data_IF_308031324444
#
_entry.id   IF_308031324444
#
_cell.length_a   1.000
_cell.length_b   1.000
_cell.length_c   1.000
_cell.angle_alpha   90.00
_cell.angle_beta   90.00
_cell.angle_gamma   90.00
#
_symmetry.space_group_name_H-M   'P 1'
#
loop_
_entity.id
_entity.type
_entity.pdbx_description
1 polymer ?
#
# COMPACT_ATOMS: atom_id res chain seq x y z
N UNK A 1 16.48 -15.69 3.00
CA UNK A 1 16.38 -15.70 4.43
C UNK A 1 15.31 -15.94 5.75
N UNK A 2 16.37 -15.61 6.78
CA UNK A 2 15.41 -16.98 7.60
C UNK A 2 14.11 -16.91 7.64
N UNK A 3 12.90 -17.68 7.43
CA UNK A 3 12.12 -17.63 7.59
C UNK A 3 10.81 -16.66 8.74
N UNK A 4 11.92 -16.39 10.08
CA UNK A 4 11.58 -16.25 11.36
C UNK A 4 12.09 -14.64 10.98
N UNK A 5 13.09 -13.96 10.44
CA UNK A 5 13.13 -12.64 10.48
C UNK A 5 11.75 -12.13 9.53
N UNK A 6 11.71 -12.71 8.42
CA UNK A 6 10.66 -12.10 7.58
C UNK A 6 9.17 -11.98 8.60
N UNK A 7 9.50 -12.86 9.25
CA UNK A 7 7.62 -13.72 9.98
C UNK A 7 7.32 -12.44 11.37
N UNK A 8 8.55 -12.05 11.82
CA UNK A 8 9.19 -11.11 12.73
C UNK A 8 8.78 -9.75 12.25
N UNK A 9 9.67 -9.53 11.01
CA UNK A 9 9.48 -7.74 10.36
C UNK A 9 8.17 -7.71 9.55
N UNK A 10 7.13 -8.25 9.41
CA UNK A 10 6.24 -8.60 9.20
C UNK A 10 4.85 -8.39 10.09
N UNK A 11 5.49 -9.24 11.24
CA UNK A 11 4.49 -8.50 12.95
C UNK A 11 4.86 -7.61 13.25
N UNK A 12 5.84 -6.59 13.21
CA UNK A 12 6.11 -5.20 13.79
C UNK A 12 5.64 -4.40 12.09
N UNK A 13 5.76 -4.72 11.16
CA UNK A 13 4.53 -3.91 10.34
C UNK A 13 3.04 -3.86 10.72
N UNK A 14 2.77 -5.19 10.40
CA UNK A 14 1.34 -5.21 11.15
C UNK A 14 0.56 -4.41 12.21
N UNK A 15 1.24 -4.25 13.90
CA UNK A 15 1.56 -3.45 14.95
C UNK A 15 1.71 -2.03 14.23
N UNK A 16 2.74 -1.98 13.74
CA UNK A 16 3.09 -0.48 13.51
C UNK A 16 1.66 0.40 12.37
N UNK A 17 1.54 -0.30 11.46
CA UNK A 17 0.41 0.00 10.47
C UNK A 17 -1.28 0.29 11.53
N UNK A 18 -1.40 -1.00 12.52
CA UNK A 18 -2.05 -0.80 13.80
C UNK A 18 -2.14 0.71 14.50
N UNK A 19 -1.21 1.22 14.41
CA UNK A 19 -0.82 2.73 14.93
C UNK A 19 -0.39 3.75 13.96
N UNK A 20 -0.39 3.31 12.75
CA UNK A 20 -0.13 4.75 11.50
C UNK A 20 -1.82 5.11 10.89
N UNK A 21 -2.23 3.88 10.72
CA UNK A 21 -4.11 4.43 10.38
C UNK A 21 -4.87 3.95 11.53
N UNK A 22 -5.82 4.88 11.34
CA UNK A 22 -7.06 5.10 12.23
C UNK A 22 -7.79 3.80 12.20
N UNK A 23 -8.09 3.77 10.87
CA UNK A 23 -8.94 2.38 10.82
C UNK A 23 -8.64 1.93 9.88
N UNK A 24 -7.89 0.54 9.58
CA UNK A 24 -7.41 -0.45 8.52
C UNK A 24 -8.35 -1.59 8.39
N UNK A 25 -8.85 -1.22 7.20
CA UNK A 25 -10.21 -2.80 6.84
C UNK A 25 -9.48 -3.52 6.03
N UNK A 26 -9.70 -5.04 5.93
CA UNK A 26 -9.50 -6.09 4.87
C UNK A 26 -10.93 -6.21 4.67
N UNK A 27 -10.94 -6.68 3.05
CA UNK A 27 -11.87 -6.86 2.75
C UNK A 27 -11.24 -7.95 1.73
N UNK A 28 -11.99 -9.43 1.81
CA UNK A 28 -11.83 -10.54 0.34
C UNK A 28 -11.03 -11.24 0.76
N UNK A 29 -9.90 -11.23 1.74
CA UNK A 29 -8.64 -11.78 1.70
C UNK A 29 -8.60 -13.43 2.33
N UNK A 30 -10.16 -13.73 2.24
CA UNK A 30 -9.93 -15.25 2.40
C UNK A 30 -10.57 -16.03 1.16
N UNK A 31 -10.48 -14.95 -0.19
CA UNK A 31 -11.07 -15.65 -1.08
C UNK A 31 -9.29 -15.65 -1.93
N UNK A 32 -8.10 -15.59 -1.42
CA UNK A 32 -6.83 -15.61 -1.93
C UNK A 32 -6.86 -17.11 -1.95
N UNK A 33 -6.13 -17.70 -3.03
CA UNK A 33 -6.14 -19.43 -3.65
C UNK A 33 -4.81 -19.75 -2.57
N UNK A 34 -4.78 -20.54 -2.36
CA UNK A 34 -3.46 -21.56 -1.52
C UNK A 34 -2.41 -21.05 -2.58
N UNK A 35 -1.87 -21.46 -3.63
CA UNK A 35 -1.46 -21.75 -4.58
C UNK A 35 -0.48 -20.41 -4.99
N UNK A 36 0.35 -20.53 -5.72
CA UNK A 36 1.24 -18.57 -6.17
C UNK A 36 -0.01 -17.88 -6.37
N UNK A 37 0.53 -16.78 -6.37
CA UNK A 37 -0.76 -15.86 -6.58
C UNK A 37 -0.04 -14.30 -7.27
N UNK A 38 -0.26 -13.91 -8.16
CA UNK A 38 0.04 -12.41 -8.32
C UNK A 38 -0.85 -11.66 -8.10
N UNK A 39 -0.55 -10.60 -7.16
CA UNK A 39 -1.02 -9.73 -6.91
C UNK A 39 -0.93 -8.35 -7.22
N UNK A 40 -2.23 -7.42 -7.60
CA UNK A 40 -2.06 -6.44 -8.36
C UNK A 40 -2.89 -5.43 -7.96
N UNK A 41 -1.85 -4.38 -6.82
CA UNK A 41 -2.47 -3.31 -6.22
C UNK A 41 -2.53 -2.30 -7.46
N UNK A 42 -3.47 -1.23 -6.94
CA UNK A 42 -3.26 0.13 -7.55
C UNK A 42 -2.38 0.91 -6.67
N UNK A 43 -1.43 2.17 -7.17
CA UNK A 43 -0.42 2.45 -6.48
C UNK A 43 -0.66 4.11 -6.38
N UNK A 44 -0.96 4.60 -5.13
CA UNK A 44 -1.06 5.78 -4.61
C UNK A 44 0.36 6.66 -3.43
N UNK A 45 0.53 5.05 -2.92
CA UNK A 45 1.60 5.29 -2.07
C UNK A 45 2.54 4.52 -1.15
N UNK A 46 3.84 4.66 -2.63
CA UNK A 46 5.06 3.90 -3.10
C UNK A 46 5.37 2.72 -1.96
N UNK A 47 5.98 2.88 -1.33
CA UNK A 47 5.96 1.29 -1.20
C UNK A 47 5.46 0.70 0.63
N UNK A 48 4.66 1.42 0.78
CA UNK A 48 3.70 1.81 1.85
C UNK A 48 2.53 0.61 1.59
N UNK A 49 2.38 0.62 0.26
CA UNK A 49 1.15 0.23 -0.70
C UNK A 49 1.44 -1.13 -0.59
N UNK A 50 2.63 -1.91 -1.03
CA UNK A 50 3.13 -2.88 -0.94
C UNK A 50 3.11 -3.89 0.73
N UNK A 51 3.58 -2.87 1.39
CA UNK A 51 3.44 -3.22 3.05
C UNK A 51 1.89 -3.46 3.45
N UNK A 52 1.27 -2.91 2.85
CA UNK A 52 -0.08 -3.24 3.05
C UNK A 52 -0.97 -4.38 2.64
N UNK A 53 -0.45 -4.42 1.23
CA UNK A 53 -0.80 -5.69 0.56
C UNK A 53 -0.65 -6.89 1.49
N UNK A 54 0.74 -7.22 1.28
CA UNK A 54 1.44 -8.31 2.72
C UNK A 54 1.27 -8.92 4.14
N UNK A 55 0.59 -7.24 4.46
CA UNK A 55 0.15 -7.05 5.89
C UNK A 55 -1.10 -7.90 6.02
N UNK A 56 -2.16 -7.58 4.92
CA UNK A 56 -3.30 -7.69 4.66
C UNK A 56 -3.92 -9.48 4.25
N UNK A 57 -2.61 -10.09 3.86
CA UNK A 57 -2.38 -11.25 3.35
C UNK A 57 -1.68 -12.47 4.45
N UNK A 58 -2.15 -13.76 4.18
CA UNK A 58 -0.84 -14.56 4.51
C UNK A 58 0.28 -15.18 3.92
N UNK A 59 -0.23 -14.24 2.35
CA UNK A 59 1.04 -14.50 1.77
C UNK A 59 2.39 -13.54 2.40
N UNK A 60 3.61 -14.45 1.55
CA UNK A 60 5.27 -13.64 1.40
C UNK A 60 5.64 -13.03 0.18
N UNK A 61 4.86 -12.02 -0.67
CA UNK A 61 5.55 -12.19 -1.95
C UNK A 61 6.84 -11.57 -2.05
N UNK A 62 7.15 -11.59 -3.52
CA UNK A 62 8.23 -10.85 -4.25
C UNK A 62 7.77 -10.09 -4.73
N UNK A 63 8.31 -8.78 -4.43
CA UNK A 63 8.02 -7.23 -5.08
C UNK A 63 8.81 -6.85 -6.78
N UNK A 64 8.19 -6.62 -7.05
CA UNK A 64 8.76 -5.73 -8.25
C UNK A 64 9.17 -4.18 -7.88
N UNK A 65 10.39 -4.04 -7.50
CA UNK A 65 10.70 -2.69 -7.65
C UNK A 65 12.18 -2.06 -8.61
N UNK A 66 11.65 -0.89 -8.82
CA UNK A 66 12.88 0.06 -9.70
C UNK A 66 14.21 -0.65 -9.57
N UNK A 67 15.10 -1.01 -10.81
CA UNK A 67 16.23 -1.05 -10.65
C UNK A 67 16.95 0.05 -10.06
N UNK A 68 16.75 1.24 -9.95
CA UNK A 68 17.70 1.92 -9.52
C UNK A 68 18.39 2.05 -7.84
N UNK A 69 17.30 1.91 -7.31
CA UNK A 69 17.56 1.42 -6.19
C UNK A 69 18.65 0.47 -5.44
N UNK A 70 18.72 -1.00 -6.40
CA UNK A 70 20.19 -1.62 -6.31
C UNK A 70 21.14 -1.28 -6.94
N UNK A 71 21.59 0.25 -7.02
CA UNK A 71 22.69 0.53 -7.73
C UNK A 71 23.62 0.79 -6.24
N UNK A 72 23.56 0.96 -5.28
CA UNK A 72 24.33 0.60 -4.34
C UNK A 72 24.05 -0.91 -3.41
N UNK A 73 25.79 -1.86 -3.58
CA UNK A 73 25.45 -3.22 -3.08
C UNK A 73 24.80 -3.59 -1.71
N UNK A 74 25.19 -2.43 -0.55
CA UNK A 74 24.21 -2.87 0.75
C UNK A 74 23.05 -2.14 0.40
N UNK A 75 22.45 -1.55 -0.19
CA UNK A 75 21.44 -1.27 -0.41
C UNK A 75 20.59 -2.29 -1.23
N UNK A 76 21.08 -3.36 -2.01
CA UNK A 76 20.73 -3.97 -2.71
C UNK A 76 20.58 -5.82 -2.17
N UNK A 77 21.52 -5.90 -1.04
CA UNK A 77 21.75 -6.72 -0.08
C UNK A 77 20.58 -6.66 0.64
N UNK A 78 19.80 -5.34 1.36
CA UNK A 78 18.55 -5.52 2.08
C UNK A 78 17.53 -5.69 1.16
N UNK A 79 17.52 -5.22 0.00
CA UNK A 79 16.34 -5.43 -0.76
C UNK A 79 16.23 -6.51 -1.40
N UNK A 80 17.41 -7.72 -1.29
CA UNK A 80 16.87 -8.55 -1.94
C UNK A 80 17.06 -9.67 -0.64
N UNK A 81 17.25 -9.49 1.07
CA UNK A 81 16.43 -10.05 1.74
C UNK A 81 14.86 -9.36 1.87
N UNK A 82 14.92 -8.44 1.11
CA UNK A 82 13.27 -7.95 1.64
C UNK A 82 12.38 -8.62 0.68
N UNK A 83 12.77 -9.65 -0.33
CA UNK A 83 12.44 -10.00 -1.48
C UNK A 83 12.34 -9.21 -2.69
N UNK A 84 12.69 -8.33 -2.82
CA UNK A 84 12.69 -7.63 -3.54
C UNK A 84 13.26 -7.70 -4.85
N UNK A 85 12.84 -7.71 -6.14
CA UNK A 85 13.56 -8.04 -7.58
C UNK A 85 13.07 -6.45 -8.14
N UNK A 86 14.67 -6.27 -9.14
CA UNK A 86 14.70 -5.19 -9.80
C UNK A 86 13.87 -5.31 -11.55
N UNK A 87 13.51 -4.15 -11.51
CA UNK A 87 12.59 -3.88 -12.68
C UNK A 87 12.96 -2.84 -13.54
N UNK A 88 13.27 -2.67 -14.86
CA UNK A 88 13.96 -1.78 -14.97
C UNK A 88 12.78 -1.36 -16.21
N UNK A 89 12.91 0.16 -16.22
CA UNK A 89 12.06 0.83 -16.96
C UNK A 89 12.06 1.04 -18.76
N UNK A 90 11.31 1.03 -19.34
CA UNK A 90 11.98 1.78 -20.64
C UNK A 90 12.41 3.00 -20.61
N UNK A 91 12.54 3.69 -20.19
CA UNK A 91 13.21 5.04 -19.93
C UNK A 91 14.50 4.92 -19.45
N UNK A 92 15.14 3.52 -18.61
CA UNK A 92 16.60 3.48 -18.63
C UNK A 92 17.08 3.10 -19.69
N UNK A 93 16.98 3.56 -20.69
CA UNK A 93 17.41 2.62 -22.18
C UNK A 93 17.41 1.18 -23.04
N UNK A 94 17.42 1.33 -23.91
CA UNK A 94 17.11 0.05 -24.88
C UNK A 94 18.29 -1.27 -24.27
N UNK A 95 19.03 -0.97 -23.68
CA UNK A 95 20.49 -2.12 -23.01
C UNK A 95 19.77 -2.59 -22.22
N UNK A 96 18.81 -2.09 -21.21
CA UNK A 96 18.27 -2.10 -20.27
C UNK A 96 17.09 -3.35 -20.03
N UNK A 97 16.58 -3.37 -21.15
CA UNK A 97 15.55 -3.57 -21.43
C UNK A 97 15.76 -5.57 -21.88
N UNK A 98 16.96 -5.98 -22.28
CA UNK A 98 17.37 -7.32 -22.38
C UNK A 98 17.68 -7.59 -20.56
N UNK A 99 17.77 -6.87 -19.95
CA UNK A 99 17.58 -7.71 -18.34
C UNK A 99 16.45 -7.56 -17.63
N UNK A 100 15.46 -7.33 -18.20
CA UNK A 100 13.94 -7.60 -17.45
C UNK A 100 13.56 -8.89 -18.28
N UNK A 101 14.19 -9.39 -19.13
CA UNK A 101 13.75 -11.06 -19.73
C UNK A 101 14.69 -12.27 -18.92
N UNK A 102 15.86 -11.48 -18.40
CA UNK A 102 16.27 -12.18 -16.77
C UNK A 102 15.43 -12.03 -15.31
N UNK A 103 14.79 -10.84 -15.53
CA UNK A 103 13.83 -10.64 -14.25
C UNK A 103 12.70 -11.40 -14.45
N UNK A 104 12.20 -11.21 -15.66
CA UNK A 104 10.64 -11.72 -15.45
C UNK A 104 10.73 -13.55 -15.44
N UNK A 105 12.34 -14.00 -16.16
CA UNK A 105 12.22 -15.84 -16.02
C UNK A 105 12.30 -16.32 -14.50
N UNK A 106 13.44 -15.16 -13.64
CA UNK A 106 12.90 -15.48 -11.91
C UNK A 106 11.63 -15.44 -11.81
N UNK A 107 11.22 -14.39 -12.01
CA UNK A 107 9.32 -14.29 -11.71
C UNK A 107 8.57 -15.43 -11.79
N UNK A 108 8.89 -15.86 -13.01
CA UNK A 108 7.92 -17.08 -13.79
C UNK A 108 8.81 -18.54 -12.40
N UNK A 109 10.25 -18.26 -12.57
CA UNK A 109 10.46 -19.63 -11.70
C UNK A 109 10.26 -19.65 -10.21
N UNK A 110 10.14 -18.33 -9.74
CA UNK A 110 9.39 -18.01 -8.33
C UNK A 110 7.86 -18.40 -8.26
N UNK A 111 7.30 -18.35 -9.37
CA UNK A 111 5.47 -19.13 -9.01
C UNK A 111 5.78 -19.86 -9.51
N UNK A 112 6.47 -20.93 -10.07
CA UNK A 112 6.54 -22.41 -10.84
C UNK A 112 7.05 -22.98 -8.78
N UNK A 113 8.01 -22.46 -8.27
CA UNK A 113 7.90 -22.77 -6.80
C UNK A 113 7.12 -22.51 -5.59
N UNK A 114 5.74 -22.22 -6.33
CA UNK A 114 4.65 -21.87 -5.52
C UNK A 114 5.07 -20.53 -4.61
N UNK A 115 5.89 -19.44 -4.93
CA UNK A 115 6.33 -18.58 -4.46
C UNK A 115 4.93 -17.17 -5.22
N UNK A 116 4.98 -16.24 -4.04
CA UNK A 116 3.84 -15.37 -4.60
C UNK A 116 4.73 -14.00 -4.96
N UNK A 117 4.35 -13.39 -5.99
CA UNK A 117 4.54 -12.24 -6.29
C UNK A 117 3.67 -10.41 -6.51
N UNK A 118 4.45 -9.86 -6.27
CA UNK A 118 3.05 -8.47 -6.09
C UNK A 118 3.88 -7.13 -7.18
N UNK A 119 3.30 -7.12 -8.11
CA UNK A 119 3.19 -6.34 -9.30
C UNK A 119 2.56 -4.80 -9.43
N UNK A 120 3.00 -3.77 -9.18
CA UNK A 120 1.93 -2.52 -9.48
C UNK A 120 2.25 -2.61 -11.50
N UNK A 121 0.57 -2.98 -11.61
CA UNK A 121 0.43 -3.22 -13.21
C UNK A 121 0.87 -1.46 -13.61
N UNK A 122 0.18 -0.36 -12.76
CA UNK A 122 0.77 0.92 -13.63
C UNK A 122 2.01 1.34 -13.60
N UNK A 123 3.03 0.47 -13.44
CA UNK A 123 4.45 0.67 -13.57
C UNK A 123 4.97 2.40 -13.05
N UNK A 124 4.05 3.37 -12.68
CA UNK A 124 4.31 4.22 -11.66
C UNK A 124 2.68 5.00 -10.69
N UNK A 125 3.20 5.60 -9.41
CA UNK A 125 2.33 5.64 -8.65
C UNK A 125 1.75 7.07 -8.92
N UNK A 126 0.40 7.21 -8.81
CA UNK A 126 -0.35 8.13 -9.11
C UNK A 126 -0.84 8.85 -7.48
N UNK A 127 -0.69 10.05 -7.36
CA UNK A 127 -1.60 11.01 -6.33
C UNK A 127 -3.02 10.92 -6.55
N UNK A 128 -3.72 10.79 -7.54
CA UNK A 128 -4.94 10.83 -8.30
C UNK A 128 -5.76 9.64 -7.84
N UNK A 129 -6.55 9.73 -7.42
CA UNK A 129 -7.98 8.70 -7.62
C UNK A 129 -8.46 8.07 -8.91
N UNK A 130 -7.31 7.59 -9.49
CA UNK A 130 -7.40 7.07 -11.06
C UNK A 130 -6.72 6.02 -11.61
N UNK A 131 -7.38 4.93 -12.07
CA UNK A 131 -6.60 3.66 -12.33
C UNK A 131 -5.52 4.23 -13.70
N UNK A 132 -4.47 4.14 -13.75
CA UNK A 132 -3.23 4.24 -14.27
C UNK A 132 -3.44 3.02 -15.74
N UNK A 133 -2.92 3.68 -17.05
CA UNK A 133 -2.80 2.12 -17.83
C UNK A 133 -2.23 1.61 -17.45
N UNK A 134 -2.60 0.28 -17.36
CA UNK A 134 -1.79 -1.22 -16.97
C UNK A 134 -0.69 -1.76 -18.03
N UNK A 135 0.46 -1.78 -17.86
CA UNK A 135 1.67 -2.05 -18.46
C UNK A 135 1.20 -3.98 -18.84
N UNK A 136 1.81 -4.13 -20.09
CA UNK A 136 1.82 -5.46 -20.41
C UNK A 136 2.70 -6.37 -19.70
N UNK A 137 3.50 -5.75 -18.82
CA UNK A 137 4.49 -6.95 -18.35
C UNK A 137 3.85 -7.87 -17.20
N UNK A 138 2.73 -7.67 -16.68
CA UNK A 138 1.74 -8.04 -15.71
C UNK A 138 1.14 -9.67 -16.74
N UNK A 139 0.56 -8.98 -17.50
CA UNK A 139 0.09 -10.21 -18.24
C UNK A 139 1.24 -11.30 -18.80
N UNK A 140 2.69 -10.48 -19.31
CA UNK A 140 3.31 -11.29 -19.83
C UNK A 140 3.72 -12.01 -19.15
N UNK A 141 3.88 -12.20 -16.94
CA UNK A 141 4.11 -12.76 -15.85
C UNK A 141 3.07 -13.86 -16.23
N UNK A 142 1.97 -13.69 -16.13
CA UNK A 142 0.95 -14.50 -15.75
C UNK A 142 0.70 -15.76 -17.08
N UNK A 143 0.99 -15.23 -18.41
CA UNK A 143 0.83 -15.70 -19.38
C UNK A 143 2.10 -17.49 -20.03
N UNK A 144 2.90 -16.44 -19.43
CA UNK A 144 4.39 -16.69 -19.58
C UNK A 144 4.91 -18.49 -18.21
N UNK A 145 4.05 -18.72 -16.88
CA UNK A 145 3.99 -19.34 -16.40
C UNK A 145 3.45 -20.95 -17.35
N UNK A 146 3.75 -22.19 -16.54
CA UNK A 146 3.61 -23.21 -17.20
C UNK A 146 1.79 -23.76 -16.92
N UNK A 147 1.10 -24.06 -18.02
CA UNK A 147 -0.10 -24.46 -18.03
C UNK A 147 -0.44 -25.36 -16.60
N UNK A 148 0.85 -26.53 -16.42
CA UNK A 148 0.44 -27.14 -15.35
C UNK A 148 0.43 -26.47 -13.94
N UNK A 149 1.05 -25.13 -14.04
CA UNK A 149 0.58 -24.08 -12.33
C UNK A 149 -0.29 -23.61 -12.30
N UNK A 150 -1.31 -23.78 -12.04
CA UNK A 150 -2.79 -22.61 -10.92
C UNK A 150 -2.45 -21.79 -11.11
N UNK A 151 -1.54 -20.30 -11.94
CA UNK A 151 -1.49 -19.59 -10.70
C UNK A 151 -2.77 -18.24 -11.13
N UNK A 152 -3.11 -17.52 -10.16
CA UNK A 152 -4.43 -16.79 -9.98
C UNK A 152 -3.54 -15.32 -9.79
N UNK A 153 -4.19 -14.53 -10.73
CA UNK A 153 -3.83 -12.74 -10.59
C UNK A 153 -4.97 -12.63 -9.87
N UNK A 154 -4.69 -11.89 -8.52
CA UNK A 154 -6.01 -11.66 -7.49
C UNK A 154 -5.18 -10.17 -7.72
N UNK A 155 -6.40 -8.96 -8.41
CA UNK A 155 -6.65 -7.71 -8.15
C UNK A 155 -7.24 -7.07 -6.95
N UNK A 156 -5.92 -5.63 -6.31
CA UNK A 156 -6.29 -5.48 -4.88
C UNK A 156 -6.48 -3.92 -4.91
N UNK A 157 -7.56 -4.01 -4.29
CA UNK A 157 -7.88 -2.18 -4.64
C UNK A 157 -7.65 -1.58 -3.22
N UNK A 158 -6.02 -0.53 -3.36
CA UNK A 158 -6.02 0.42 -1.83
C UNK A 158 -6.76 1.77 -1.99
N UNK A 159 -7.67 1.48 -1.03
CA UNK A 159 -8.35 2.78 -1.02
C UNK A 159 -8.12 3.60 0.09
N UNK A 160 -7.70 4.95 0.25
CA UNK A 160 -7.21 5.89 1.56
C UNK A 160 -7.74 7.09 1.36
N UNK A 161 -8.25 7.38 3.05
CA UNK A 161 -9.06 8.54 2.82
C UNK A 161 -8.24 9.55 2.47
N UNK A 162 -6.70 9.46 2.97
CA UNK A 162 -5.39 10.40 2.89
C UNK A 162 -5.04 9.70 2.78
N UNK A 163 -3.60 9.45 1.87
CA UNK A 163 -2.33 8.46 1.72
C UNK A 163 -1.62 9.02 2.26
N UNK A 164 -1.28 10.29 2.32
CA UNK A 164 -0.18 11.19 2.94
C UNK A 164 -0.57 11.14 4.69
N UNK A 165 -1.42 11.30 5.32
CA UNK A 165 -1.81 11.86 6.25
C UNK A 165 -1.69 10.75 7.68
N UNK A 166 -0.92 10.82 8.63
CA UNK A 166 -1.01 10.02 9.80
C UNK A 166 -2.55 10.15 10.31
N UNK A 167 -2.80 8.93 11.06
CA UNK A 167 -4.32 8.23 11.56
C UNK A 167 -5.65 8.74 10.42
N UNK A 168 -5.11 8.20 9.29
CA UNK A 168 -6.19 8.32 8.07
C UNK A 168 -6.52 6.82 8.21
N UNK A 169 -7.74 6.74 6.94
CA UNK A 169 -8.25 5.29 7.24
C UNK A 169 -7.89 4.69 5.76
N UNK A 170 -7.55 3.04 5.85
CA UNK A 170 -7.93 2.51 4.47
C UNK A 170 -8.34 1.28 4.43
N UNK A 171 -9.36 0.75 2.90
CA UNK A 171 -9.65 -0.30 2.97
C UNK A 171 -8.86 -0.56 2.18
N UNK A 172 -8.30 -1.98 2.39
CA UNK A 172 -7.40 -3.14 1.32
C UNK A 172 -8.43 -4.12 0.79
N UNK A 173 -8.46 -4.56 -0.19
CA UNK A 173 -10.04 -4.78 -1.07
C UNK A 173 -9.36 -6.25 -1.80
N UNK A 174 -9.20 -7.42 -1.70
CA UNK A 174 -9.03 -8.35 -2.55
C UNK A 174 -10.04 -8.95 -3.51
N UNK A 175 -9.92 -8.52 -4.94
CA UNK A 175 -11.04 -9.20 -5.79
C UNK A 175 -10.78 -10.49 -6.07
N UNK A 176 -11.97 -10.77 -6.68
CA UNK A 176 -12.03 -11.98 -7.39
C UNK A 176 -10.55 -12.98 -8.14
N UNK A 177 -9.89 -13.71 -7.99
CA UNK A 177 -8.83 -14.34 -8.33
C UNK A 177 -9.10 -14.47 -9.98
N UNK A 178 -8.35 -13.84 -11.20
CA UNK A 178 -8.35 -14.10 -12.53
C UNK A 178 -7.52 -15.09 -12.34
N UNK A 179 -7.90 -16.49 -13.26
CA UNK A 179 -6.95 -17.49 -13.69
C UNK A 179 -6.84 -17.64 -15.43
N UNK A 180 -5.97 -17.51 -15.67
CA UNK A 180 -5.58 -17.77 -16.94
C UNK A 180 -5.40 -19.11 -17.22
N UNK A 181 -6.18 -19.37 -18.62
CA UNK A 181 -6.49 -20.50 -18.84
C UNK A 181 -6.23 -20.65 -20.44
N UNK A 182 -4.47 -21.09 -20.74
CA UNK A 182 -4.10 -21.09 -21.97
C UNK A 182 -4.93 -22.55 -22.76
N UNK A 183 -5.95 -22.51 -23.56
CA UNK A 183 -6.19 -23.47 -24.85
C UNK A 183 -4.97 -24.22 -24.95
N UNK A 184 -5.21 -25.93 -24.99
CA UNK A 184 -3.79 -26.49 -25.22
C UNK A 184 -4.16 -26.18 -26.86
N UNK A 185 -3.20 -25.99 -27.42
CA UNK A 185 -2.28 -26.10 -29.04
C UNK A 185 -2.03 -24.39 -29.53
N UNK A 186 -3.01 -23.38 -28.61
CA UNK A 186 -2.33 -22.02 -28.84
C UNK A 186 -1.50 -21.42 -28.73
N UNK A 187 -1.13 -20.70 -29.68
CA UNK A 187 0.10 -19.82 -29.05
C UNK A 187 -0.07 -18.63 -28.17
N UNK A 188 0.30 -19.07 -26.78
CA UNK A 188 -0.52 -18.25 -25.51
C UNK A 188 0.62 -17.00 -25.41
N UNK A 189 0.77 -16.26 -26.60
CA UNK A 189 1.36 -14.74 -26.17
C UNK A 189 0.83 -13.86 -27.08
N UNK A 190 -0.49 -14.32 -28.08
CA UNK A 190 -0.74 -12.81 -28.83
C UNK A 190 -0.80 -11.74 -27.98
N UNK A 191 -0.46 -10.43 -28.88
CA UNK A 191 -1.16 -9.18 -28.22
C UNK A 191 -2.52 -8.62 -28.14
N UNK A 192 -3.34 -9.26 -28.65
CA UNK A 192 -5.02 -9.51 -28.25
C UNK A 192 -5.31 -10.59 -27.00
N UNK A 193 -4.39 -11.47 -26.81
CA UNK A 193 -4.81 -12.19 -25.67
C UNK A 193 -4.22 -11.50 -24.34
N UNK A 194 -3.36 -10.75 -24.45
CA UNK A 194 -2.50 -9.36 -23.50
C UNK A 194 -3.37 -8.42 -23.19
N UNK A 195 -4.03 -7.80 -24.63
CA UNK A 195 -4.82 -6.66 -24.10
C UNK A 195 -6.66 -7.25 -23.88
N UNK A 196 -6.82 -8.08 -23.80
CA UNK A 196 -8.62 -8.76 -23.35
C UNK A 196 -7.78 -9.24 -21.71
N UNK A 197 -6.60 -9.74 -21.61
CA UNK A 197 -6.36 -9.92 -20.07
C UNK A 197 -6.37 -8.41 -19.23
N UNK A 198 -6.01 -7.51 -19.81
CA UNK A 198 -5.50 -6.49 -19.16
C UNK A 198 -7.29 -5.27 -19.20
N UNK A 199 -7.54 -5.96 -19.97
CA UNK A 199 -9.28 -5.09 -20.03
C UNK A 199 -10.23 -5.74 -19.13
N UNK A 200 -10.15 -7.50 -18.79
CA UNK A 200 -10.49 -7.91 -17.28
C UNK A 200 -9.83 -7.81 -16.50
N UNK A 201 -8.28 -7.17 -16.20
CA UNK A 201 -7.89 -7.20 -14.58
C UNK A 201 -8.44 -5.42 -14.30
N UNK A 202 -8.61 -4.56 -15.60
CA UNK A 202 -8.83 -3.04 -15.11
C UNK A 202 -10.41 -3.02 -14.50
N UNK A 203 -11.27 -4.19 -15.05
CA UNK A 203 -12.90 -4.58 -15.16
C UNK A 203 -12.94 -5.18 -13.64
N UNK A 204 -12.13 -5.48 -13.64
CA UNK A 204 -11.77 -5.90 -11.90
C UNK A 204 -11.55 -5.20 -10.58
N UNK A 205 -10.38 -4.37 -11.19
CA UNK A 205 -9.84 -3.02 -10.05
C UNK A 205 -10.68 -2.42 -9.70
N UNK A 206 -11.16 -1.83 -11.10
CA UNK A 206 -12.16 -0.43 -11.10
C UNK A 206 -13.07 -0.43 -9.74
N UNK A 207 -13.98 -1.66 -9.79
CA UNK A 207 -14.89 -1.41 -8.60
C UNK A 207 -14.43 -1.60 -7.14
N UNK A 208 -13.10 -1.49 -6.92
CA UNK A 208 -12.08 -2.31 -5.44
C UNK A 208 -11.63 -0.60 -4.99
N UNK A 209 -11.33 0.31 -6.52
CA UNK A 209 -11.35 1.60 -5.59
C UNK A 209 -12.04 2.77 -5.96
N UNK A 210 -11.92 3.93 -5.21
CA UNK A 210 -12.34 5.06 -6.21
C UNK A 210 -11.73 5.20 -6.92
N UNK A 211 -12.43 4.92 -8.27
CA UNK A 211 -11.79 5.62 -9.78
C UNK A 211 -12.80 7.15 -10.53
N UNK A 212 -11.75 8.15 -10.42
CA UNK A 212 -12.45 9.47 -11.30
C UNK A 212 -11.31 9.26 -12.30
N UNK A 213 -12.66 9.53 -13.65
CA UNK A 213 -11.86 9.53 -14.64
C UNK A 213 -11.08 11.10 -14.94
N UNK A 214 -10.05 11.16 -15.98
CA UNK A 214 -8.93 12.19 -16.14
C UNK A 214 -9.70 13.31 -16.61
N UNK A 215 -10.62 13.18 -17.05
CA UNK A 215 -11.40 14.68 -17.92
C UNK A 215 -11.96 14.40 -16.94
N UNK A 216 -12.21 16.03 -16.95
CA UNK A 216 -12.48 17.08 -15.50
C UNK A 216 -12.48 16.41 -13.91
N UNK A 217 -11.37 16.18 -13.99
CA UNK A 217 -10.43 15.21 -12.65
C UNK A 217 -11.18 16.12 -11.52
N UNK A 218 -10.46 17.37 -11.24
CA UNK A 218 -10.50 18.11 -10.49
C UNK A 218 -11.93 18.68 -10.04
N UNK A 219 -13.04 18.60 -11.27
CA UNK A 219 -13.92 19.47 -11.28
C UNK A 219 -14.97 17.95 -10.23
N UNK A 220 -14.92 17.06 -10.61
CA UNK A 220 -15.28 15.40 -10.18
C UNK A 220 -14.77 15.38 -8.28
N UNK A 221 -13.83 15.86 -8.39
CA UNK A 221 -12.95 15.75 -7.31
C UNK A 221 -13.60 16.20 -6.15
N UNK A 222 -13.78 17.61 -6.65
CA UNK A 222 -14.64 19.19 -5.74
C UNK A 222 -16.10 18.44 -5.72
N UNK A 223 -16.33 17.91 -6.36
CA UNK A 223 -17.77 17.51 -6.70
C UNK A 223 -17.98 16.26 -5.12
N UNK A 224 -17.04 15.36 -5.21
CA UNK A 224 -17.15 14.77 -4.39
C UNK A 224 -17.53 14.96 -3.07
N UNK A 225 -16.21 15.98 -2.61
CA UNK A 225 -15.72 16.74 -1.62
C UNK A 225 -17.20 17.81 -1.01
N UNK A 226 -17.69 17.90 -1.74
CA UNK A 226 -18.94 18.84 -1.55
C UNK A 226 -20.02 17.60 -0.75
N UNK A 227 -20.45 16.38 -1.78
CA UNK A 227 -21.04 16.06 -1.41
C UNK A 227 -20.83 14.44 -0.66
N UNK A 228 -19.42 14.03 -0.16
CA UNK A 228 -19.68 13.23 0.55
C UNK A 228 -19.91 12.92 1.91
N UNK A 229 -20.64 11.71 1.91
CA UNK A 229 -20.87 11.39 3.59
C UNK A 229 -20.00 10.56 3.88
N UNK A 230 -19.85 10.86 5.54
CA UNK A 230 -18.87 9.99 6.47
C UNK A 230 -19.44 8.55 6.97
N UNK A 231 -19.00 7.43 6.16
CA UNK A 231 -19.10 6.20 6.70
C UNK A 231 -18.44 5.57 7.57
N UNK A 232 -18.65 4.75 8.98
CA UNK A 232 -17.75 4.12 9.62
C UNK A 232 -17.32 3.01 9.02
N UNK A 233 -17.57 2.12 8.07
CA UNK A 233 -17.53 0.67 7.09
C UNK A 233 -17.04 1.82 6.26
N UNK A 234 -15.82 1.00 5.99
CA UNK A 234 -15.02 1.82 4.70
C UNK A 234 -15.44 0.98 3.35
N UNK A 235 -15.91 0.00 3.31
CA UNK A 235 -16.97 -0.80 1.91
C UNK A 235 -17.66 -0.07 1.60
N UNK A 236 -18.63 0.89 2.51
CA UNK A 236 -19.70 1.24 2.44
C UNK A 236 -19.31 2.85 2.33
N UNK A 237 -18.06 3.63 2.48
CA UNK A 237 -17.69 4.37 2.23
C UNK A 237 -16.93 4.78 0.41
N UNK A 238 -16.55 3.63 0.45
CA UNK A 238 -16.06 3.86 -1.29
C UNK A 238 -17.37 3.59 -1.99
N UNK A 239 -18.41 2.58 -1.80
CA UNK A 239 -19.73 2.65 -2.55
C UNK A 239 -20.25 4.01 -2.38
N UNK A 240 -20.21 4.40 -1.09
CA UNK A 240 -21.09 6.11 -1.50
C UNK A 240 -20.55 6.99 -2.11
N UNK A 241 -18.69 6.75 -1.96
CA UNK A 241 -17.83 7.53 -3.12
C UNK A 241 -18.06 7.44 -4.42
N UNK A 242 -18.01 6.23 -4.91
CA UNK A 242 -18.41 5.76 -6.26
C UNK A 242 -19.98 6.26 -6.58
N UNK A 243 -20.81 6.18 -6.04
CA UNK A 243 -22.09 6.53 -6.55
C UNK A 243 -22.48 8.09 -6.50
N UNK A 244 -21.37 8.89 -5.28
CA UNK A 244 -21.70 10.35 -5.76
C UNK A 244 -20.62 10.63 -7.00
N UNK A 245 -19.72 10.14 -7.52
CA UNK A 245 -18.61 10.25 -8.73
C UNK A 245 -19.73 9.64 -10.53
N UNK A 246 -20.45 9.25 -9.64
CA UNK A 246 -21.59 8.07 -11.07
C UNK A 246 -22.89 9.18 -11.26
N UNK A 247 -22.75 10.20 -10.02
CA UNK A 247 -23.89 10.91 -10.25
C UNK A 247 -23.73 12.15 -10.65
N UNK A 248 -22.19 12.17 -10.95
CA UNK A 248 -21.49 14.01 -11.54
C UNK A 248 -22.26 14.15 -12.87
N UNK A 249 -22.97 15.30 -13.21
CA UNK A 249 -22.43 16.69 -12.33
C UNK A 249 -24.14 17.09 -11.98
N UNK A 250 -24.96 15.85 -11.16
CA UNK A 250 -26.25 16.16 -11.17
C UNK A 250 -26.11 16.94 -9.77
N UNK A 251 -27.77 18.20 -9.06
CA UNK A 251 -27.43 18.65 -8.07
C UNK A 251 -28.09 17.84 -7.13
N UNK A 252 -27.13 17.56 -6.14
CA UNK A 252 -27.53 16.88 -4.58
C UNK A 252 -27.52 18.10 -3.78
N UNK A 253 -28.40 17.79 -2.69
CA UNK A 253 -28.52 18.47 -1.14
C UNK A 253 -27.22 18.13 -0.57
N UNK A 254 -26.67 19.20 0.10
CA UNK A 254 -25.29 19.18 0.65
C UNK A 254 -25.22 18.57 1.79
N UNK A 255 -24.69 17.75 2.13
CA UNK A 255 -24.90 17.14 3.36
C UNK A 255 -23.25 17.16 3.73
N UNK A 256 -23.04 18.22 4.68
CA UNK A 256 -21.67 19.10 5.29
C UNK A 256 -21.70 17.60 6.66
N UNK A 257 -21.50 16.44 6.83
CA UNK A 257 -21.72 15.94 7.90
C UNK A 257 -20.05 15.28 8.43
N UNK A 258 -19.26 16.10 8.35
CA UNK A 258 -18.11 16.24 9.19
C UNK A 258 -18.24 15.59 10.49
N UNK A 259 -18.12 14.81 11.02
CA UNK A 259 -18.19 14.28 12.67
C UNK A 259 -17.41 15.12 13.33
N UNK A 260 -18.09 15.95 14.12
CA UNK A 260 -17.55 16.36 15.04
C UNK A 260 -16.01 15.92 15.80
N UNK A 261 -15.16 16.37 15.68
CA UNK A 261 -13.77 15.65 16.43
C UNK A 261 -14.11 16.14 18.01
N UNK A 262 -14.08 15.15 19.34
CA UNK A 262 -14.72 15.33 20.20
C UNK A 262 -13.31 15.79 21.17
N UNK A 263 -13.51 16.65 21.78
CA UNK A 263 -12.95 17.53 22.63
C UNK A 263 -11.32 17.12 23.22
N UNK A 264 -11.94 15.73 23.72
CA UNK A 264 -11.21 14.62 24.64
C UNK A 264 -9.83 14.38 23.66
N UNK A 265 -10.04 13.79 22.53
CA UNK A 265 -9.42 13.41 21.30
C UNK A 265 -8.15 14.43 21.05
N UNK A 266 -8.77 15.80 21.14
CA UNK A 266 -8.01 17.20 20.56
C UNK A 266 -7.09 17.46 21.78
N UNK A 267 -7.32 17.03 23.03
CA UNK A 267 -6.35 16.86 24.19
C UNK A 267 -5.40 15.72 24.32
N UNK A 268 -5.59 14.54 23.62
CA UNK A 268 -4.84 12.95 23.81
C UNK A 268 -4.00 13.86 22.47
N UNK A 269 -4.46 14.19 21.10
CA UNK A 269 -3.56 14.35 20.09
C UNK A 269 -2.51 15.49 20.57
N UNK A 270 -2.68 16.51 21.64
CA UNK A 270 -1.86 17.47 21.95
C UNK A 270 -0.56 17.04 22.70
N UNK A 271 -1.03 16.02 23.52
CA UNK A 271 -0.34 15.40 24.33
C UNK A 271 0.85 14.43 24.15
N UNK A 272 0.16 13.37 22.74
CA UNK A 272 1.03 12.95 21.30
C UNK A 272 1.97 13.57 20.94
N UNK A 273 1.46 14.74 20.50
CA UNK A 273 2.49 15.89 19.85
C UNK A 273 3.55 16.53 20.76
N UNK A 274 2.93 16.64 21.75
CA UNK A 274 4.00 17.48 22.81
C UNK A 274 5.50 16.58 22.84
N UNK A 275 5.04 15.12 22.82
CA UNK A 275 6.04 14.12 23.59
C UNK A 275 6.57 13.36 22.57
N UNK A 276 6.20 13.98 21.40
CA UNK A 276 6.60 13.55 20.18
C UNK A 276 7.17 14.88 19.36
N UNK A 277 7.57 15.78 19.58
CA UNK A 277 8.24 17.36 18.88
C UNK A 277 9.47 16.84 18.46
N UNK A 278 10.58 16.15 18.59
CA UNK A 278 11.56 15.78 17.70
C UNK A 278 11.80 14.41 17.33
N UNK A 279 10.68 13.45 17.04
CA UNK A 279 10.43 12.55 16.27
C UNK A 279 10.05 13.33 14.76
N UNK A 280 8.98 14.41 15.28
CA UNK A 280 8.00 15.07 14.29
C UNK A 280 8.88 16.21 13.82
N UNK A 281 9.86 16.77 14.37
CA UNK A 281 10.93 17.93 13.33
C UNK A 281 12.10 16.76 12.31
N UNK A 282 12.41 15.68 12.99
CA UNK A 282 13.66 14.82 12.36
C UNK A 282 12.41 14.28 11.32
N UNK A 283 11.45 14.12 11.43
CA UNK A 283 10.39 13.71 10.22
C UNK A 283 10.49 14.40 8.77
N UNK A 284 9.97 16.16 9.84
CA UNK A 284 9.23 16.78 8.98
C UNK A 284 10.35 17.21 8.16
N UNK A 285 11.56 18.03 8.77
CA UNK A 285 12.15 18.82 8.20
C UNK A 285 13.49 17.95 7.42
N UNK A 286 14.00 17.14 8.53
CA UNK A 286 15.17 16.20 7.94
C UNK A 286 15.14 15.28 6.39
N UNK A 287 13.64 14.94 6.72
CA UNK A 287 13.51 13.62 6.02
C UNK A 287 12.59 13.91 4.92
N UNK A 288 11.55 14.60 5.69
CA UNK A 288 10.46 15.10 4.02
C UNK A 288 10.50 16.35 3.42
N UNK A 289 11.58 17.28 3.89
CA UNK A 289 12.01 18.14 3.10
C UNK A 289 12.85 17.93 1.96
N UNK A 290 13.58 16.99 2.34
CA UNK A 290 14.20 16.26 1.08
C UNK A 290 13.44 15.61 -0.20
N UNK A 291 12.48 15.09 0.12
CA UNK A 291 11.78 14.56 -0.88
C UNK A 291 10.96 15.11 -1.54
N UNK A 292 11.21 14.98 -2.80
CA UNK A 292 10.52 15.79 -4.43
C UNK A 292 9.54 15.07 -4.98
N UNK A 293 9.33 13.57 -4.66
CA UNK A 293 7.84 12.60 -4.93
C UNK A 293 6.70 12.79 -3.90
N UNK A 294 5.74 14.19 -3.95
CA UNK A 294 5.23 13.54 -2.42
C UNK A 294 4.38 11.97 -2.20
N UNK A 295 4.24 11.48 -3.32
CA UNK A 295 3.47 10.23 -3.02
C UNK A 295 4.72 8.78 -1.69
N UNK A 296 6.06 10.11 -1.71
CA UNK A 296 6.94 8.92 -0.79
C UNK A 296 6.71 9.67 0.36
N UNK A 297 5.90 10.64 0.83
CA UNK A 297 5.45 11.46 1.98
C UNK A 297 4.83 10.22 3.03
N UNK A 298 3.86 9.58 2.68
CA UNK A 298 2.98 8.43 3.25
C UNK A 298 3.96 7.28 3.72
N UNK A 299 4.83 7.12 2.99
CA UNK A 299 5.63 5.62 3.02
C UNK A 299 7.09 6.10 4.23
N UNK A 300 7.09 7.16 4.01
CA UNK A 300 8.79 7.70 4.92
C UNK A 300 8.20 8.04 6.39
N UNK A 301 6.61 9.12 6.65
CA UNK A 301 6.08 8.95 7.46
C UNK A 301 6.05 7.84 8.60
N UNK A 302 5.58 6.36 7.42
CA UNK A 302 5.29 5.28 8.07
C UNK A 302 6.49 4.69 9.12
N UNK A 303 7.50 4.31 7.84
CA UNK A 303 9.02 4.28 8.04
C UNK A 303 9.37 4.70 9.16
N UNK A 304 9.97 5.55 9.17
CA UNK A 304 10.42 6.77 10.35
C UNK A 304 9.64 6.42 11.69
N UNK A 305 8.61 6.84 11.74
CA UNK A 305 7.74 6.86 12.87
C UNK A 305 8.01 5.39 13.37
N UNK A 306 7.65 4.07 12.68
CA UNK A 306 7.95 2.78 13.07
C UNK A 306 8.83 2.55 14.25
N UNK A 307 9.88 3.37 13.52
CA UNK A 307 11.26 3.40 14.52
C UNK A 307 11.22 4.76 15.52
N UNK A 308 11.39 5.81 14.56
CA UNK A 308 11.51 6.82 15.93
C UNK A 308 10.78 6.79 16.73
N UNK A 309 9.22 7.22 16.59
CA UNK A 309 8.56 7.09 18.05
C UNK A 309 8.60 6.24 19.04
N UNK A 310 8.67 5.26 18.97
CA UNK A 310 9.07 4.00 20.01
C UNK A 310 10.52 4.12 20.56
N UNK A 311 11.22 4.22 19.90
CA UNK A 311 12.72 4.66 20.46
C UNK A 311 13.03 6.13 21.30
N UNK A 312 11.92 7.32 20.77
CA UNK A 312 12.03 8.08 21.49
C UNK A 312 11.20 7.86 23.04
N UNK A 313 10.13 7.79 23.07
CA UNK A 313 9.01 7.24 23.86
C UNK A 313 9.74 6.66 24.72
N UNK A 314 10.65 5.43 24.74
CA UNK A 314 12.00 4.24 25.23
C UNK A 314 12.56 5.39 25.91
N UNK A 315 13.34 6.60 25.41
CA UNK A 315 14.60 7.36 25.87
C UNK A 315 13.70 8.65 26.99
N UNK A 316 12.21 9.29 26.71
CA UNK A 316 11.78 9.61 27.25
C UNK A 316 11.59 8.92 28.59
N UNK A 317 11.01 7.86 29.14
CA UNK A 317 10.65 6.51 30.29
C UNK A 317 12.10 6.42 30.21
N UNK A 318 12.82 6.14 29.91
CA UNK A 318 14.19 5.85 31.23
C UNK A 318 14.77 7.25 31.54
N UNK A 319 14.94 8.47 30.96
CA UNK A 319 15.18 9.45 31.65
C UNK A 319 14.00 9.79 32.97
N UNK A 320 12.73 9.51 32.26
CA UNK A 320 11.81 10.17 33.81
C UNK A 320 12.29 8.62 34.83
N UNK A 321 12.72 7.79 34.41
CA UNK A 321 13.09 6.38 35.80
C UNK A 321 14.45 7.03 36.18
N UNK A 322 15.56 8.07 35.66
CA UNK A 322 16.74 8.13 36.59
C UNK A 322 16.32 9.18 37.05
N UNK A 323 15.55 10.28 36.87
CA UNK A 323 15.07 11.46 37.69
C UNK A 323 13.95 11.12 39.08
N UNK A 324 13.15 10.19 38.54
CA UNK A 324 12.05 9.96 39.76
C UNK A 324 12.51 8.64 40.69
N UNK A 325 13.33 8.18 40.16
CA UNK A 325 13.88 6.74 40.87
C UNK A 325 12.23 5.31 40.72
N UNK A 326 11.30 6.17 40.23
CA UNK A 326 9.85 5.17 40.14
C UNK A 326 10.11 4.23 38.71
N UNK A 327 9.82 2.96 38.93
CA UNK A 327 9.73 2.14 37.37
C UNK A 327 8.26 2.50 37.26
N UNK A 328 7.31 2.21 38.26
CA UNK A 328 6.15 2.27 38.02
C UNK A 328 5.78 3.77 37.03
N UNK A 329 6.27 4.88 37.68
CA UNK A 329 6.08 5.90 36.86
C UNK A 329 6.26 6.40 35.26
N UNK A 330 7.65 5.39 35.54
CA UNK A 330 7.96 5.44 34.04
C UNK A 330 7.45 4.48 32.93
N UNK A 331 7.10 3.51 33.60
CA UNK A 331 6.31 2.48 32.82
C UNK A 331 5.08 2.99 32.23
N UNK A 332 4.30 3.36 33.61
CA UNK A 332 2.93 3.45 33.09
C UNK A 332 3.17 5.18 32.03
N UNK A 333 4.02 6.20 32.03
CA UNK A 333 4.15 6.83 30.79
C UNK A 333 5.06 6.17 29.88
N UNK A 334 5.61 5.41 29.61
CA UNK A 334 5.59 4.31 28.30
C UNK A 334 4.54 3.94 27.66
N UNK A 335 3.72 3.39 28.31
CA UNK A 335 2.30 2.44 28.01
C UNK A 335 1.12 3.23 27.64
N UNK A 336 1.23 5.16 28.36
CA UNK A 336 0.35 5.64 27.83
C UNK A 336 0.37 6.19 26.97
N UNK A 337 1.53 6.43 25.79
CA UNK A 337 1.94 7.32 24.60
C UNK A 337 0.99 6.40 23.85
N UNK A 338 1.37 4.76 22.86
CA UNK A 338 0.61 4.35 22.49
C UNK A 338 -0.70 4.10 22.77
N UNK A 339 -0.98 4.00 23.43
CA UNK A 339 -2.30 4.36 24.04
C UNK A 339 -3.38 5.50 23.74
N UNK A 340 -2.68 6.67 24.38
CA UNK A 340 -3.18 7.50 23.23
C UNK A 340 -3.34 7.81 22.13
N UNK A 341 -2.29 7.13 21.37
CA UNK A 341 -2.18 7.19 20.15
C UNK A 341 -3.57 6.24 19.08
N UNK A 342 -4.02 5.20 19.41
CA UNK A 342 -4.96 4.33 19.33
C UNK A 342 -6.19 5.17 19.80
N UNK A 343 -6.25 5.77 20.71
CA UNK A 343 -8.24 6.39 21.24
C UNK A 343 -7.92 7.59 20.49
N UNK A 344 -7.30 8.20 19.96
CA UNK A 344 -7.50 9.63 19.40
C UNK A 344 -7.47 9.07 17.57
#
# INVERSE_FOLDING_TARGET
MDSLLYKSLKQCCICALGFYFKKWEIKGASGIPEGPVIFVPNHQNAFLDAILVTCSSDKAPWYLTRANVFNNPKAAYVLNALQMLPVYRFRDGFATLKKNDQVFEKVVQKLENNESILIFAEGSHSKNYNLGPLQKGVARIAISVSPSKKVAVVPVGLQYDSPSSFRSRVLVSFGSPITFETPAGSQSNTPQQMELFLDQLRNSLQPLMLHIESNNYEERWNYLLRYREYHHDLNLQLKSDQLIIAEYPMARNEKISNPAVAWWRKIMMGYIKMNSLIPYFIIHKLLLGNIKDPQFIGSVKFASGMFLAPLFWALQAFLLFFISGSPVLSLTYFISLPLFVKLS
#
